data_IF_144249393175
#
_entry.id   IF_144249393175
#
_cell.length_a   1.000
_cell.length_b   1.000
_cell.length_c   1.000
_cell.angle_alpha   90.00
_cell.angle_beta   90.00
_cell.angle_gamma   90.00
#
_symmetry.space_group_name_H-M   'P 1'
#
loop_
_entity.id
_entity.type
_entity.pdbx_description
1 polymer ?
#
# COMPACT_ATOMS: atom_id res chain seq x y z
N UNK A 1 -16.87 -9.94 -10.39
CA UNK A 1 -16.73 -9.22 -9.23
C UNK A 1 -16.61 -10.23 -8.32
N UNK A 2 -15.52 -9.81 -7.01
CA UNK A 2 -15.43 -10.89 -5.87
C UNK A 2 -16.51 -11.07 -5.06
N UNK A 3 -16.40 -11.64 -4.70
CA UNK A 3 -17.78 -12.50 -3.69
C UNK A 3 -17.40 -12.03 -1.97
N UNK A 4 -18.23 -11.72 -0.61
CA UNK A 4 -17.84 -11.72 0.08
C UNK A 4 -16.75 -13.39 0.56
N UNK A 5 -17.07 -14.36 0.36
CA UNK A 5 -16.25 -15.33 0.48
C UNK A 5 -14.66 -15.80 0.17
N UNK A 6 -14.81 -14.92 -1.41
CA UNK A 6 -13.15 -14.68 -1.71
C UNK A 6 -12.65 -13.74 -0.74
N UNK A 7 -12.93 -12.73 -0.34
CA UNK A 7 -12.35 -12.00 0.53
C UNK A 7 -12.09 -12.59 1.78
N UNK A 8 -12.58 -13.30 2.59
CA UNK A 8 -12.83 -14.26 3.38
C UNK A 8 -11.20 -15.00 3.43
N UNK A 9 -11.45 -15.72 1.94
CA UNK A 9 -10.11 -16.38 1.48
C UNK A 9 -8.46 -15.80 1.54
N UNK A 10 -8.93 -14.58 0.72
CA UNK A 10 -7.95 -14.05 0.64
C UNK A 10 -7.37 -13.37 1.79
N UNK A 11 -8.24 -12.75 2.72
CA UNK A 11 -7.76 -12.60 4.43
C UNK A 11 -7.06 -13.76 5.14
N UNK A 12 -7.22 -14.67 4.70
CA UNK A 12 -6.14 -16.08 5.37
C UNK A 12 -5.57 -16.25 4.66
N UNK A 13 -5.20 -16.02 3.56
CA UNK A 13 -4.06 -16.54 2.20
C UNK A 13 -2.76 -15.63 2.87
N UNK A 14 -3.23 -14.42 3.12
CA UNK A 14 -2.25 -13.10 2.92
C UNK A 14 -1.11 -13.17 4.35
N UNK A 15 -0.06 -12.82 4.01
CA UNK A 15 1.05 -12.66 5.26
C UNK A 15 0.91 -11.41 5.82
N UNK A 16 0.51 -10.44 4.93
CA UNK A 16 0.31 -8.70 5.56
C UNK A 16 -0.31 -8.29 6.00
N UNK A 17 -0.36 -7.94 7.25
CA UNK A 17 -1.86 -7.62 8.19
C UNK A 17 -2.31 -6.56 7.80
N UNK A 18 -1.38 -5.79 7.21
CA UNK A 18 -2.62 -3.99 6.47
C UNK A 18 -3.43 -4.77 5.78
N UNK A 19 -2.89 -5.82 4.57
CA UNK A 19 -3.91 -6.35 3.25
C UNK A 19 -5.06 -7.34 4.22
N UNK A 20 -4.50 -7.63 4.89
CA UNK A 20 -5.51 -9.21 5.66
C UNK A 20 -6.67 -7.72 6.55
N UNK A 21 -6.36 -6.25 6.92
CA UNK A 21 -7.64 -6.00 7.13
C UNK A 21 -8.43 -5.21 6.43
N UNK A 22 -8.10 -4.56 5.36
CA UNK A 22 -8.16 -4.33 3.88
C UNK A 22 -9.42 -5.36 3.36
N UNK A 23 -8.93 -6.78 3.35
CA UNK A 23 -9.75 -7.73 2.67
C UNK A 23 -10.89 -8.19 4.05
N UNK A 24 -10.70 -8.09 4.86
CA UNK A 24 -11.91 -7.80 5.78
C UNK A 24 -12.72 -6.78 6.19
N UNK A 25 -12.47 -5.65 5.68
CA UNK A 25 -13.11 -4.47 5.62
C UNK A 25 -14.01 -4.81 4.25
N UNK A 26 -13.49 -5.47 3.04
CA UNK A 26 -14.19 -5.31 2.14
C UNK A 26 -15.14 -6.80 2.10
N UNK A 27 -15.31 -7.79 2.43
CA UNK A 27 -15.75 -8.87 3.04
C UNK A 27 -17.52 -8.37 3.68
N UNK A 28 -17.08 -7.56 4.96
CA UNK A 28 -18.28 -6.93 5.50
C UNK A 28 -18.84 -5.93 4.84
N UNK A 29 -18.19 -4.99 4.23
CA UNK A 29 -18.68 -4.22 3.04
C UNK A 29 -19.86 -5.58 2.05
N UNK A 30 -19.41 -6.37 1.63
CA UNK A 30 -20.05 -6.84 0.65
C UNK A 30 -21.32 -7.67 1.08
N UNK A 31 -21.53 -7.75 3.02
CA UNK A 31 -22.25 -8.26 3.52
C UNK A 31 -23.42 -7.26 3.38
N UNK A 32 -22.75 -6.06 3.00
CA UNK A 32 -24.17 -4.60 2.98
C UNK A 32 -23.46 -3.85 4.43
N UNK A 33 -22.75 -4.53 5.12
CA UNK A 33 -22.50 -3.41 6.30
C UNK A 33 -22.00 -1.83 5.53
N UNK A 34 -21.86 -1.24 7.04
CA UNK A 34 -22.08 0.39 6.51
C UNK A 34 -21.06 0.52 6.85
N UNK A 35 -19.92 1.64 6.46
CA UNK A 35 -18.42 1.93 6.65
C UNK A 35 -18.12 2.45 7.81
N UNK A 36 -19.80 2.88 8.87
CA UNK A 36 -18.83 3.33 10.20
C UNK A 36 -19.02 1.75 11.16
N UNK A 37 -19.95 0.89 10.70
CA UNK A 37 -20.26 -0.91 11.45
C UNK A 37 -18.58 -0.94 10.72
N UNK A 38 -18.15 -0.88 10.04
CA UNK A 38 -16.74 -1.80 9.20
C UNK A 38 -16.01 -1.13 10.74
N UNK A 39 -15.88 -0.28 10.48
CA UNK A 39 -14.56 0.41 11.47
C UNK A 39 -14.56 0.35 12.51
N UNK A 40 -15.89 0.18 13.21
CA UNK A 40 -15.98 -0.12 14.81
C UNK A 40 -15.53 -1.79 14.85
N UNK A 41 -15.72 -2.47 13.73
CA UNK A 41 -15.57 -3.92 14.13
C UNK A 41 -14.11 -3.88 13.77
N UNK A 42 -13.56 -3.04 13.02
CA UNK A 42 -12.07 -3.40 12.46
C UNK A 42 -11.16 -2.58 13.56
N UNK A 43 -12.09 -1.54 14.47
CA UNK A 43 -10.82 -0.91 15.45
C UNK A 43 -10.31 0.38 14.39
N UNK A 44 -10.16 0.74 13.30
CA UNK A 44 -10.08 1.59 12.45
C UNK A 44 -10.55 2.55 12.34
N UNK A 45 -10.04 3.46 11.66
CA UNK A 45 -11.07 5.00 11.45
C UNK A 45 -11.76 5.01 10.12
N UNK A 46 -13.21 5.50 10.09
CA UNK A 46 -13.93 5.40 9.07
C UNK A 46 -13.18 6.09 7.55
N UNK A 47 -13.03 6.82 7.52
CA UNK A 47 -11.91 7.60 6.66
C UNK A 47 -10.87 6.12 5.97
N UNK A 48 -10.24 5.61 6.55
CA UNK A 48 -9.23 4.21 5.85
C UNK A 48 -10.41 3.22 5.52
N UNK A 49 -11.47 2.58 5.58
CA UNK A 49 -12.50 1.89 5.03
C UNK A 49 -12.55 2.86 4.08
N UNK A 50 -13.32 3.92 3.87
CA UNK A 50 -13.81 4.76 2.82
C UNK A 50 -13.00 4.89 1.46
N UNK A 51 -11.56 4.82 1.75
CA UNK A 51 -10.56 4.94 0.67
C UNK A 51 -10.37 3.79 0.52
N UNK A 52 -9.90 2.50 0.89
CA UNK A 52 -10.26 1.01 0.75
C UNK A 52 -11.08 0.62 -0.56
N UNK A 53 -12.46 0.76 0.34
CA UNK A 53 -13.88 0.58 -0.38
C UNK A 53 -13.66 1.46 -1.75
N UNK A 54 -13.52 2.67 -1.32
CA UNK A 54 -13.13 3.54 -2.99
C UNK A 54 -11.92 2.63 -3.91
N UNK A 55 -11.02 2.76 -3.77
CA UNK A 55 -9.88 2.15 -3.91
C UNK A 55 -10.48 0.70 -4.79
N UNK A 56 -10.86 -0.27 -4.23
CA UNK A 56 -11.21 -1.38 -4.33
C UNK A 56 -12.30 -0.96 -5.82
N UNK A 57 -13.21 -0.74 -5.69
CA UNK A 57 -14.25 0.27 -6.65
C UNK A 57 -13.76 0.19 -7.71
N UNK A 58 -12.53 1.49 -7.57
CA UNK A 58 -12.00 1.85 -8.79
C UNK A 58 -11.20 1.06 -9.27
N UNK A 59 -10.24 0.48 -8.83
CA UNK A 59 -9.12 -0.13 -9.18
C UNK A 59 -8.84 -1.62 -8.50
N UNK A 60 -10.11 -2.29 -8.34
CA UNK A 60 -10.28 -3.92 -8.02
C UNK A 60 -8.95 -4.15 -6.85
N UNK A 61 -8.62 -5.26 -7.09
CA UNK A 61 -7.61 -5.96 -5.77
C UNK A 61 -5.97 -5.06 -5.52
N UNK A 62 -5.74 -5.03 -6.61
CA UNK A 62 -4.54 -3.94 -7.08
C UNK A 62 -4.74 -2.49 -6.47
N UNK A 63 -6.07 -2.12 -6.35
CA UNK A 63 -6.21 -0.90 -5.23
C UNK A 63 -6.25 -0.99 -3.79
N UNK A 64 -5.85 -2.30 -3.58
CA UNK A 64 -6.04 -2.65 -1.81
C UNK A 64 -4.08 -2.70 -1.65
N UNK A 65 -3.62 -2.67 -2.74
CA UNK A 65 -1.96 -3.03 -2.16
C UNK A 65 -1.32 -1.67 -1.95
N UNK A 66 -0.47 -1.37 -0.97
CA UNK A 66 0.21 -0.27 -0.46
C UNK A 66 1.28 0.26 -1.49
N UNK A 67 1.51 1.22 -2.06
CA UNK A 67 2.19 1.70 -2.98
C UNK A 67 3.72 2.01 -2.35
N UNK A 68 4.82 1.74 -2.78
CA UNK A 68 6.11 2.06 -2.14
C UNK A 68 5.72 3.58 -1.89
N UNK A 69 6.50 4.22 -0.50
CA UNK A 69 6.81 5.56 -0.72
C UNK A 69 8.00 5.47 -1.58
N UNK A 70 8.14 6.74 -2.04
CA UNK A 70 8.94 7.23 -2.85
C UNK A 70 10.40 6.99 -1.94
N UNK A 71 10.19 7.49 -1.17
CA UNK A 71 11.81 7.86 -0.07
C UNK A 71 11.42 9.19 -0.26
N UNK A 72 12.77 9.78 0.37
CA UNK A 72 13.47 10.64 0.45
C UNK A 72 14.41 11.15 -1.06
N UNK A 73 13.50 12.35 -1.85
CA UNK A 73 14.03 12.37 -3.19
C UNK A 73 16.10 12.56 -2.91
N UNK A 74 16.98 12.12 -3.87
CA UNK A 74 18.21 12.20 -4.21
C UNK A 74 18.17 13.80 -4.06
N UNK A 75 19.23 14.37 -3.24
CA UNK A 75 19.61 15.66 -3.06
C UNK A 75 20.53 16.21 -4.20
N UNK A 76 21.02 15.66 -4.93
CA UNK A 76 22.27 15.69 -5.72
C UNK A 76 21.28 15.71 -7.20
N UNK A 77 21.75 17.09 -7.93
CA UNK A 77 21.55 16.99 -9.41
C UNK A 77 22.46 15.77 -10.07
N UNK A 78 21.38 15.91 -11.28
CA UNK A 78 22.48 14.62 -12.25
C UNK A 78 24.23 15.02 -12.55
N UNK A 79 24.43 16.36 -12.86
CA UNK A 79 25.53 16.88 -12.83
C UNK A 79 26.29 16.79 -11.49
N UNK A 80 25.96 16.84 -10.26
CA UNK A 80 26.58 16.75 -9.07
C UNK A 80 26.62 15.61 -8.69
N UNK A 81 25.94 14.55 -9.47
CA UNK A 81 26.65 13.00 -9.48
C UNK A 81 27.43 12.51 -10.39
N UNK A 82 27.52 12.99 -11.16
CA UNK A 82 28.83 13.24 -12.77
C UNK A 82 30.22 13.40 -11.88
N UNK A 83 29.92 15.27 -11.13
CA UNK A 83 31.36 15.54 -10.66
C UNK A 83 31.54 14.94 -9.02
N UNK A 84 30.92 14.42 -8.18
CA UNK A 84 31.39 13.43 -7.50
C UNK A 84 31.76 11.81 -7.94
N UNK A 85 31.20 11.16 -8.86
CA UNK A 85 31.92 9.81 -9.72
C UNK A 85 33.09 10.20 -10.02
N UNK A 86 33.05 11.33 -11.21
CA UNK A 86 34.60 11.94 -11.28
C UNK A 86 35.64 12.04 -10.17
N UNK A 87 34.98 13.11 -9.34
CA UNK A 87 35.97 13.10 -8.13
C UNK A 87 36.29 11.84 -7.43
N UNK A 88 35.58 10.94 -7.43
CA UNK A 88 36.05 9.42 -6.62
C UNK A 88 36.93 8.96 -7.60
N UNK A 89 36.99 8.76 -8.74
CA UNK A 89 37.56 7.69 -9.67
C UNK A 89 39.52 8.40 -9.90
N UNK A 90 39.04 9.97 -9.61
CA UNK A 90 40.58 10.36 -9.29
C UNK A 90 41.36 9.87 -8.27
N UNK A 91 40.59 10.50 -7.29
CA UNK A 91 41.07 10.24 -6.14
C UNK A 91 40.74 9.34 -5.09
N UNK A 92 40.61 7.59 -6.04
CA UNK A 92 40.63 6.47 -5.45
C UNK A 92 42.05 5.55 -5.48
N UNK A 93 42.51 6.02 -4.03
CA UNK A 93 43.78 5.08 -3.56
C UNK A 93 43.72 3.90 -4.65
N UNK A 94 44.27 3.64 -5.48
CA UNK A 94 44.82 2.45 -6.07
C UNK A 94 45.20 1.63 -5.36
N UNK A 95 44.87 0.29 -4.44
CA UNK A 95 45.40 -0.83 -3.77
C UNK A 95 46.08 -2.08 -4.63
#
# INVERSE_FOLDING_TARGET
MHTADDFKQLAKQTSNGQLRTRYLALYHFKKGETRTQIAAYLGVARGSVNTWVSNYLAHGLEGLHSKPSPGRPCQLSVSQREQVAHFIEENAVKK
#
